data_IF_843823942447
#
_entry.id   IF_843823942447
#
_cell.length_a   1.000
_cell.length_b   1.000
_cell.length_c   1.000
_cell.angle_alpha   90.00
_cell.angle_beta   90.00
_cell.angle_gamma   90.00
#
_symmetry.space_group_name_H-M   'P 1'
#
loop_
_entity.id
_entity.type
_entity.pdbx_description
1 polymer ?
#
# COMPACT_ATOMS: atom_id res chain seq x y z
N UNK A 1 -5.46 22.22 -5.40
CA UNK A 1 -5.03 22.37 -7.00
C UNK A 1 -3.54 21.91 -6.44
N UNK A 2 -3.43 22.35 -8.09
CA UNK A 2 -1.38 22.03 -8.57
C UNK A 2 -1.37 22.52 -9.85
N UNK A 3 -0.38 22.97 -9.87
CA UNK A 3 0.35 23.98 -10.66
C UNK A 3 -0.12 23.23 -11.85
N UNK A 4 0.37 21.98 -12.67
CA UNK A 4 -0.14 21.76 -13.67
C UNK A 4 -1.80 21.34 -13.88
N UNK A 5 -2.73 22.10 -13.03
CA UNK A 5 -4.04 21.98 -13.62
C UNK A 5 -4.78 20.92 -14.17
N UNK A 6 -5.38 20.82 -14.92
CA UNK A 6 -6.25 18.75 -15.19
C UNK A 6 -4.82 18.25 -15.86
N UNK A 7 -4.03 18.64 -15.74
CA UNK A 7 -3.17 17.54 -16.04
C UNK A 7 -2.27 17.00 -14.79
N UNK A 8 -2.31 17.38 -13.97
CA UNK A 8 -1.74 17.43 -12.74
C UNK A 8 -2.14 15.88 -12.13
N UNK A 9 -1.49 14.94 -11.50
CA UNK A 9 -1.51 13.80 -10.85
C UNK A 9 -1.74 13.84 -9.26
N UNK A 10 -1.33 15.40 -8.89
CA UNK A 10 -1.70 15.67 -7.24
C UNK A 10 -0.11 15.72 -6.97
N UNK A 11 0.69 15.98 -7.40
CA UNK A 11 2.01 16.25 -6.60
C UNK A 11 2.74 16.84 -7.21
N UNK A 12 2.63 18.08 -7.38
CA UNK A 12 2.84 19.88 -7.64
C UNK A 12 1.79 20.76 -7.06
N UNK A 13 1.65 20.64 -5.49
CA UNK A 13 0.35 20.84 -4.78
C UNK A 13 0.67 22.55 -4.77
N UNK A 14 -0.21 23.30 -5.49
CA UNK A 14 -0.40 25.17 -5.24
C UNK A 14 -1.40 25.93 -4.60
N UNK A 15 -2.54 25.05 -4.41
CA UNK A 15 -3.60 25.56 -3.40
C UNK A 15 -4.17 24.30 -2.45
N UNK A 16 -3.77 23.87 -1.36
CA UNK A 16 -4.21 23.08 -0.44
C UNK A 16 -5.65 22.87 -0.50
N UNK A 17 -6.33 24.10 -0.51
CA UNK A 17 -7.66 24.13 -0.11
C UNK A 17 -8.75 24.23 -1.46
N UNK A 18 -8.02 24.24 -2.62
CA UNK A 18 -8.69 24.60 -3.92
C UNK A 18 -9.08 23.09 -4.31
N UNK A 19 -9.98 22.00 -3.96
CA UNK A 19 -10.44 20.51 -3.69
C UNK A 19 -11.00 20.76 -5.79
N UNK A 20 -10.88 21.51 -6.37
CA UNK A 20 -11.73 21.93 -7.47
C UNK A 20 -12.80 22.48 -7.45
N UNK A 21 -12.89 23.95 -6.84
CA UNK A 21 -14.02 24.67 -6.67
C UNK A 21 -13.43 26.03 -7.70
N UNK A 22 -12.45 26.67 -7.64
CA UNK A 22 -11.56 27.62 -8.18
C UNK A 22 -11.62 27.35 -9.42
N UNK A 23 -11.50 28.68 -9.93
CA UNK A 23 -10.30 28.48 -11.43
C UNK A 23 -8.90 28.92 -11.36
N UNK A 24 -8.21 28.05 -11.53
CA UNK A 24 -7.20 28.63 -11.21
C UNK A 24 -6.25 27.12 -11.40
N UNK A 25 -4.79 27.41 -12.13
CA UNK A 25 -4.28 26.98 -12.76
C UNK A 25 -5.01 26.26 -14.00
N UNK A 26 -5.77 27.06 -14.78
CA UNK A 26 -6.60 27.11 -16.36
C UNK A 26 -7.45 25.93 -16.02
N UNK A 27 -8.15 25.65 -14.79
CA UNK A 27 -8.95 24.41 -14.60
C UNK A 27 -10.01 25.11 -13.32
N UNK A 28 -10.91 24.80 -12.85
CA UNK A 28 -11.92 24.69 -12.32
C UNK A 28 -11.86 23.37 -11.42
N UNK A 29 -11.90 22.19 -12.25
CA UNK A 29 -11.79 21.14 -11.56
C UNK A 29 -10.45 20.70 -11.36
N UNK A 30 -10.16 19.77 -10.62
CA UNK A 30 -8.89 18.96 -10.94
C UNK A 30 -8.71 17.91 -11.79
N UNK A 31 -7.92 17.35 -12.03
CA UNK A 31 -8.09 16.60 -12.98
C UNK A 31 -8.82 15.11 -12.26
N UNK A 32 -8.92 14.97 -11.50
CA UNK A 32 -10.27 13.90 -11.09
C UNK A 32 -11.27 14.21 -10.61
N UNK A 33 -12.09 15.36 -10.90
CA UNK A 33 -13.25 16.06 -10.24
C UNK A 33 -13.39 17.42 -9.71
N UNK A 34 -14.30 17.81 -9.45
CA UNK A 34 -14.69 18.68 -8.40
C UNK A 34 -14.64 18.24 -7.03
N UNK A 35 -14.50 19.50 -5.89
CA UNK A 35 -14.76 19.05 -4.81
C UNK A 35 -16.61 18.44 -4.35
N UNK A 36 -17.36 18.83 -5.05
CA UNK A 36 -18.42 18.13 -5.13
C UNK A 36 -18.85 16.87 -5.38
N UNK A 37 -18.28 16.46 -5.97
CA UNK A 37 -18.14 15.30 -6.90
C UNK A 37 -16.86 14.04 -5.76
N UNK A 38 -16.20 14.78 -5.25
CA UNK A 38 -15.15 14.09 -4.14
C UNK A 38 -16.08 13.81 -3.07
N UNK A 39 -16.90 14.80 -2.28
CA UNK A 39 -17.70 14.67 -1.26
C UNK A 39 -18.72 13.73 -1.60
N UNK A 40 -19.46 13.34 -2.81
CA UNK A 40 -20.48 12.62 -2.99
C UNK A 40 -19.80 11.15 -3.37
N UNK A 41 -18.61 11.14 -3.45
CA UNK A 41 -17.58 9.74 -3.96
C UNK A 41 -17.40 9.37 -2.36
N UNK A 42 -16.68 10.04 -1.58
CA UNK A 42 -16.54 9.47 -0.10
C UNK A 42 -17.68 9.40 0.61
N UNK A 43 -18.73 9.84 0.73
CA UNK A 43 -20.03 9.67 0.71
C UNK A 43 -20.45 8.00 1.10
N UNK A 44 -20.45 7.61 -1.14
CA UNK A 44 -20.70 6.77 -1.18
C UNK A 44 -19.81 5.51 -0.70
N UNK A 45 -18.56 5.33 -0.63
CA UNK A 45 -17.64 4.94 0.31
C UNK A 45 -18.36 4.46 0.86
N UNK A 46 -18.25 5.38 2.31
CA UNK A 46 -18.24 5.49 3.72
C UNK A 46 -19.95 4.29 4.17
N UNK A 47 -20.71 4.73 2.82
CA UNK A 47 -22.12 3.97 3.16
C UNK A 47 -21.86 2.42 2.99
N UNK A 48 -20.64 1.89 2.17
CA UNK A 48 -20.47 0.37 2.21
C UNK A 48 -18.97 0.35 3.06
N UNK A 49 -19.27 1.63 4.23
CA UNK A 49 -18.17 0.68 5.06
C UNK A 49 -16.78 0.95 4.35
N UNK A 50 -16.57 1.86 3.30
CA UNK A 50 -15.37 1.64 2.94
C UNK A 50 -14.78 2.85 3.73
N UNK A 51 -13.59 3.40 4.34
CA UNK A 51 -12.93 4.48 4.68
C UNK A 51 -12.18 4.96 3.70
N UNK A 52 -12.05 6.40 4.00
CA UNK A 52 -11.11 6.69 2.26
C UNK A 52 -9.96 7.80 2.84
N UNK A 53 -8.65 7.80 2.73
CA UNK A 53 -7.78 7.89 2.75
C UNK A 53 -7.37 8.98 1.60
N UNK A 54 -6.47 10.20 2.01
CA UNK A 54 -6.33 11.46 1.51
C UNK A 54 -4.56 10.94 0.74
N UNK A 55 -4.12 11.66 0.12
CA UNK A 55 -3.27 11.66 -0.10
C UNK A 55 -2.36 12.96 0.12
N UNK A 56 -1.48 13.16 0.95
CA UNK A 56 -0.76 14.17 1.90
C UNK A 56 0.61 14.44 1.05
N UNK A 57 1.14 15.65 0.09
CA UNK A 57 2.01 15.92 0.05
C UNK A 57 2.69 17.49 0.33
N UNK A 58 3.70 17.09 1.31
CA UNK A 58 4.08 18.10 2.57
C UNK A 58 5.41 18.87 1.89
N UNK A 59 6.32 17.77 0.94
CA UNK A 59 7.45 18.08 1.16
C UNK A 59 7.55 20.14 0.66
N UNK A 60 6.69 19.76 -0.68
CA UNK A 60 7.16 21.23 -1.39
C UNK A 60 5.97 21.72 -1.74
N UNK A 61 5.46 23.05 -2.23
CA UNK A 61 4.87 23.56 -2.94
C UNK A 61 5.29 23.90 -4.27
N UNK A 62 3.95 23.82 -4.67
CA UNK A 62 4.48 24.18 -6.87
C UNK A 62 3.91 25.47 -7.21
N UNK A 63 4.30 26.31 -8.26
CA UNK A 63 3.31 27.27 -8.94
C UNK A 63 3.18 28.90 -8.21
N UNK A 64 4.58 29.02 -6.89
CA UNK A 64 4.78 30.09 -6.13
C UNK A 64 5.06 31.15 -7.53
N UNK A 65 4.72 32.33 -7.57
CA UNK A 65 4.99 34.05 -7.80
C UNK A 65 6.40 34.34 -7.25
N UNK A 66 7.08 34.96 -8.41
CA UNK A 66 8.82 35.18 -7.94
C UNK A 66 8.48 36.02 -6.61
N UNK A 67 9.29 36.05 -5.49
CA UNK A 67 9.78 37.11 -4.71
C UNK A 67 11.31 37.11 -4.22
N UNK A 68 11.59 38.15 -3.21
CA UNK A 68 13.36 38.31 -3.20
C UNK A 68 12.83 37.29 -1.78
N UNK A 69 13.90 36.38 -1.65
CA UNK A 69 14.48 35.99 -0.42
C UNK A 69 15.52 36.06 0.39
N UNK A 70 15.53 36.94 1.08
CA UNK A 70 16.98 37.34 1.80
C UNK A 70 17.94 36.24 2.62
N UNK A 71 17.10 34.84 2.78
CA UNK A 71 18.32 34.04 2.71
C UNK A 71 18.96 33.50 2.15
N UNK A 72 18.25 33.19 0.52
CA UNK A 72 19.20 33.43 -0.67
C UNK A 72 19.77 33.94 -0.92
N UNK A 73 19.45 35.74 -0.70
CA UNK A 73 20.33 36.75 -1.82
C UNK A 73 19.58 37.25 -2.78
N UNK A 74 18.05 36.37 -3.64
CA UNK A 74 17.96 36.83 -4.67
C UNK A 74 16.85 35.92 -4.78
N UNK A 75 16.01 36.09 -5.95
CA UNK A 75 14.68 35.58 -6.41
C UNK A 75 14.31 34.01 -5.72
N UNK A 76 13.21 33.26 -5.35
CA UNK A 76 12.18 32.40 -5.50
C UNK A 76 11.18 32.00 -5.35
N UNK A 77 10.83 31.27 -6.20
CA UNK A 77 9.38 31.19 -6.76
C UNK A 77 8.26 30.59 -5.14
N UNK A 78 8.03 31.85 -4.26
CA UNK A 78 7.61 31.06 -3.02
C UNK A 78 6.45 31.85 -2.37
N UNK A 79 5.52 32.97 -3.41
CA UNK A 79 5.53 33.65 -3.17
C UNK A 79 3.39 33.18 -3.72
N UNK A 80 3.06 32.82 -2.80
CA UNK A 80 1.31 31.88 -2.95
C UNK A 80 0.69 32.68 -2.62
N UNK A 81 0.89 33.97 -2.38
CA UNK A 81 -0.36 35.44 -1.88
C UNK A 81 -1.47 35.16 -2.96
N UNK A 82 -1.26 34.58 -4.44
CA UNK A 82 -2.80 34.40 -5.41
C UNK A 82 -3.50 33.55 -5.09
N UNK A 83 -3.36 32.75 -4.31
CA UNK A 83 -4.30 31.52 -4.19
C UNK A 83 -5.58 31.60 -3.83
N UNK A 84 -6.74 31.06 -4.75
CA UNK A 84 -7.81 31.93 -5.29
C UNK A 84 -8.92 31.37 -3.58
N UNK A 85 -8.02 30.29 -3.15
CA UNK A 85 -8.67 29.61 -1.90
C UNK A 85 -8.99 30.94 -0.54
N UNK A 86 -7.80 32.08 -0.74
CA UNK A 86 -7.62 33.25 0.47
C UNK A 86 -7.26 32.52 1.30
N UNK A 87 -6.48 30.58 1.18
CA UNK A 87 -6.28 30.51 2.75
C UNK A 87 -4.48 29.57 2.38
N UNK A 88 -3.63 29.56 3.28
CA UNK A 88 -2.09 29.21 3.14
C UNK A 88 -1.56 30.29 2.38
N UNK A 89 -1.60 31.17 2.29
CA UNK A 89 -0.52 32.44 1.56
C UNK A 89 0.75 32.55 2.05
N UNK A 90 1.38 31.74 1.69
CA UNK A 90 2.95 31.39 2.14
C UNK A 90 3.80 32.16 1.61
N UNK A 91 4.86 32.59 2.20
CA UNK A 91 6.11 33.17 1.31
C UNK A 91 7.11 32.32 1.84
N UNK A 92 8.50 33.35 1.18
CA UNK A 92 9.79 32.77 1.37
C UNK A 92 10.04 31.94 2.80
N UNK A 93 9.40 32.79 4.06
CA UNK A 93 9.78 31.98 5.41
C UNK A 93 9.00 31.00 6.01
N UNK A 94 8.09 30.37 4.67
CA UNK A 94 7.57 29.22 5.26
C UNK A 94 8.52 28.22 3.86
N UNK A 95 9.45 28.72 3.63
CA UNK A 95 10.57 27.37 2.60
C UNK A 95 11.82 27.69 3.35
N UNK A 96 12.30 26.36 3.33
CA UNK A 96 13.49 26.25 3.64
C UNK A 96 14.38 27.61 1.69
N UNK A 97 15.74 27.79 2.63
CA UNK A 97 16.45 28.07 4.23
C UNK A 97 15.50 29.52 3.76
N UNK A 98 15.36 29.46 5.44
CA UNK A 98 14.21 30.75 6.25
C UNK A 98 14.98 31.22 7.76
N UNK A 99 14.46 31.89 8.18
CA UNK A 99 14.96 32.63 9.75
C UNK A 99 15.32 30.75 10.76
N UNK A 100 14.38 29.87 10.52
CA UNK A 100 14.13 28.83 11.60
C UNK A 100 15.09 27.52 11.23
N UNK A 101 15.57 27.63 9.67
CA UNK A 101 15.49 25.95 9.32
C UNK A 101 16.15 26.46 8.54
N UNK A 102 17.50 25.72 7.93
CA UNK A 102 18.37 26.41 6.52
C UNK A 102 18.14 25.00 5.54
N UNK A 103 17.36 23.67 6.45
CA UNK A 103 17.53 22.53 5.47
C UNK A 103 17.06 21.55 6.29
N UNK A 104 16.40 19.76 5.81
CA UNK A 104 15.84 18.82 6.44
C UNK A 104 16.42 17.91 6.04
N UNK A 105 15.69 16.86 6.06
CA UNK A 105 16.21 15.63 5.16
C UNK A 105 16.32 15.36 4.02
N UNK A 106 15.77 16.34 3.54
CA UNK A 106 15.53 16.32 1.33
C UNK A 106 14.76 16.90 1.14
N UNK A 107 15.09 17.20 0.00
CA UNK A 107 14.04 18.35 -1.09
C UNK A 107 13.58 17.87 -2.60
N UNK A 108 12.21 17.86 -2.82
CA UNK A 108 11.89 17.49 -3.88
C UNK A 108 12.36 18.86 -5.19
N UNK A 109 13.75 17.86 -5.76
CA UNK A 109 14.15 19.40 -6.89
C UNK A 109 12.89 20.11 -7.94
N UNK A 110 13.28 20.88 -7.71
CA UNK A 110 12.45 22.29 -8.97
C UNK A 110 11.05 22.62 -8.51
N UNK A 111 11.18 22.49 -6.93
CA UNK A 111 10.06 22.95 -5.98
C UNK A 111 10.80 23.72 -5.39
N UNK A 112 10.22 24.80 -4.41
CA UNK A 112 9.98 25.25 -2.54
C UNK A 112 10.12 24.26 -2.18
N UNK A 113 10.85 23.87 -0.77
CA UNK A 113 11.34 23.09 0.09
C UNK A 113 10.51 23.64 0.82
N UNK A 114 9.51 22.88 2.15
CA UNK A 114 8.61 23.52 2.67
C UNK A 114 9.28 23.35 3.96
N UNK A 115 8.91 24.31 4.66
CA UNK A 115 9.60 24.26 6.46
C UNK A 115 8.79 24.15 7.07
N UNK A 116 8.60 23.06 8.10
CA UNK A 116 7.53 23.13 8.93
C UNK A 116 8.55 23.28 10.44
N UNK A 117 9.80 23.92 11.01
CA UNK A 117 10.04 24.31 12.27
C UNK A 117 9.30 25.44 12.91
N UNK A 118 8.89 26.06 12.11
CA UNK A 118 8.11 27.30 12.59
C UNK A 118 6.96 27.78 11.63
N UNK A 119 6.24 28.93 12.02
CA UNK A 119 5.65 29.63 11.28
C UNK A 119 4.04 29.29 10.67
N UNK A 120 3.91 29.92 9.35
CA UNK A 120 2.85 29.38 8.50
C UNK A 120 2.39 28.16 8.19
N UNK A 121 3.49 27.50 7.54
CA UNK A 121 3.39 26.41 7.03
C UNK A 121 3.25 25.50 8.04
N UNK A 122 3.55 25.26 9.33
CA UNK A 122 2.88 24.53 10.34
C UNK A 122 1.97 24.68 10.62
N UNK A 123 1.40 25.88 10.79
CA UNK A 123 0.35 25.97 11.64
C UNK A 123 -1.11 25.45 10.65
N UNK A 124 -0.59 26.41 9.42
CA UNK A 124 -1.55 26.27 8.52
C UNK A 124 -2.11 24.65 7.70
N UNK A 125 -1.15 23.95 7.85
CA UNK A 125 -1.06 22.75 7.47
C UNK A 125 -1.71 21.54 8.48
N UNK A 126 -1.70 21.78 9.89
CA UNK A 126 -2.58 21.23 10.61
C UNK A 126 -3.99 21.12 10.57
N UNK A 127 -4.06 22.81 10.90
CA UNK A 127 -5.81 23.33 10.08
C UNK A 127 -6.04 23.00 9.09
N UNK A 128 -5.72 23.00 7.69
CA UNK A 128 -6.21 22.21 6.41
C UNK A 128 -6.45 20.34 6.28
N UNK A 129 -5.11 19.67 7.15
CA UNK A 129 -5.52 18.57 7.37
C UNK A 129 -7.15 18.78 8.17
N UNK A 130 -7.09 19.27 9.12
CA UNK A 130 -8.55 19.44 10.04
C UNK A 130 -9.55 18.94 8.90
N UNK A 131 -9.42 20.52 8.45
CA UNK A 131 -10.55 20.86 7.65
C UNK A 131 -10.29 19.57 6.93
N UNK A 132 -9.89 18.73 5.96
CA UNK A 132 -10.06 17.87 4.94
C UNK A 132 -10.81 17.11 5.92
N UNK A 133 -11.20 16.47 7.20
CA UNK A 133 -11.69 15.57 7.95
C UNK A 133 -12.92 16.21 7.96
N UNK A 134 -13.42 17.41 8.01
CA UNK A 134 -14.80 17.68 7.87
C UNK A 134 -16.09 17.50 7.02
N UNK A 135 -17.05 16.29 7.12
CA UNK A 135 -17.89 16.26 5.65
C UNK A 135 -18.52 16.96 4.94
N UNK A 136 -18.26 18.34 5.60
CA UNK A 136 -18.42 19.68 4.66
C UNK A 136 -17.57 20.10 3.49
N UNK A 137 -16.32 19.67 3.91
CA UNK A 137 -15.10 19.83 2.81
C UNK A 137 -14.78 18.32 2.07
N UNK A 138 -14.18 17.62 2.59
CA UNK A 138 -14.30 16.41 2.22
C UNK A 138 -14.97 15.43 2.75
N UNK A 139 -14.04 14.70 4.38
CA UNK A 139 -14.70 13.79 4.83
C UNK A 139 -13.28 12.80 5.01
N UNK A 140 -12.48 13.46 4.62
CA UNK A 140 -11.43 12.06 5.07
C UNK A 140 -10.78 11.42 6.36
N UNK A 141 -10.99 10.12 6.20
CA UNK A 141 -10.62 9.24 7.75
C UNK A 141 -9.27 9.29 8.21
N UNK A 142 -8.20 9.09 6.81
CA UNK A 142 -7.02 8.71 7.63
C UNK A 142 -6.08 9.19 6.11
N UNK A 143 -4.56 9.40 6.28
CA UNK A 143 -3.44 10.32 5.57
C UNK A 143 -2.85 9.03 4.85
N UNK A 144 -1.89 9.57 3.33
CA UNK A 144 -1.50 9.01 3.33
C UNK A 144 0.28 9.64 2.57
N UNK A 145 1.04 9.78 3.74
CA UNK A 145 2.20 10.65 3.45
C UNK A 145 2.77 10.51 2.41
N UNK A 146 3.07 11.65 1.70
CA UNK A 146 4.33 11.54 -0.21
C UNK A 146 5.42 12.02 0.28
N UNK A 147 6.61 11.24 -0.24
CA UNK A 147 7.73 11.99 -0.10
C UNK A 147 8.55 11.75 1.33
N UNK A 148 7.91 10.93 2.16
CA UNK A 148 8.46 10.99 3.84
C UNK A 148 9.73 10.98 4.05
N UNK A 149 10.56 11.09 3.16
CA UNK A 149 12.08 10.81 2.71
C UNK A 149 12.47 12.60 3.06
N UNK A 150 11.94 13.62 2.63
CA UNK A 150 12.55 14.82 2.55
C UNK A 150 11.59 15.65 3.44
N UNK A 151 11.30 15.13 4.98
CA UNK A 151 11.17 15.77 6.51
C UNK A 151 11.31 14.99 7.12
N UNK A 152 11.43 15.21 8.22
CA UNK A 152 11.59 14.58 9.77
C UNK A 152 10.31 14.23 9.93
N UNK A 153 10.51 12.83 10.94
CA UNK A 153 9.59 11.94 11.20
C UNK A 153 8.66 12.56 12.29
N UNK A 154 9.21 13.38 12.86
CA UNK A 154 8.41 14.26 13.67
C UNK A 154 7.25 15.22 13.18
N UNK A 155 6.85 15.80 12.28
CA UNK A 155 6.36 16.22 11.25
C UNK A 155 5.00 15.60 11.27
N UNK A 156 5.35 14.02 10.32
CA UNK A 156 4.09 13.17 10.44
C UNK A 156 3.32 13.25 11.54
N UNK A 157 4.03 12.90 13.13
CA UNK A 157 3.38 12.99 14.26
C UNK A 157 2.51 14.22 14.62
N UNK A 158 3.31 14.76 14.45
CA UNK A 158 2.65 16.27 14.99
C UNK A 158 0.77 16.66 14.21
N UNK A 159 1.24 16.44 12.69
CA UNK A 159 0.22 16.27 11.83
C UNK A 159 -1.40 15.27 12.13
N UNK A 160 -0.43 14.28 12.40
CA UNK A 160 -1.71 12.87 13.24
C UNK A 160 -2.18 13.36 14.55
N UNK A 161 -1.51 13.75 15.15
CA UNK A 161 -1.96 14.53 16.71
C UNK A 161 -2.86 15.51 16.26
N UNK A 162 -2.06 16.67 15.48
CA UNK A 162 -3.62 17.20 14.97
C UNK A 162 -4.80 16.79 14.41
N UNK A 163 -5.13 15.69 13.74
CA UNK A 163 -6.14 15.01 13.23
C UNK A 163 -6.90 14.08 14.01
N UNK A 164 -6.19 13.97 15.72
CA UNK A 164 -6.80 12.92 16.46
C UNK A 164 -6.52 11.47 16.02
N UNK A 165 -4.83 11.21 15.35
CA UNK A 165 -4.11 9.81 15.50
C UNK A 165 -5.01 9.06 14.27
N UNK A 166 -5.22 9.36 12.85
CA UNK A 166 -5.99 8.20 12.28
C UNK A 166 -5.04 7.59 11.70
N UNK A 167 -5.46 6.40 11.32
CA UNK A 167 -4.61 5.54 10.63
C UNK A 167 -3.91 6.47 9.35
N UNK A 168 -2.56 6.11 9.50
CA UNK A 168 -1.45 6.54 8.11
C UNK A 168 -0.50 5.86 7.53
N UNK A 169 0.26 6.10 6.56
CA UNK A 169 1.16 5.53 6.23
C UNK A 169 1.98 6.34 5.29
N UNK A 170 3.48 6.74 5.74
CA UNK A 170 4.43 7.36 4.94
C UNK A 170 5.13 6.37 4.16
N UNK A 171 5.05 6.76 2.69
CA UNK A 171 5.71 6.26 1.51
C UNK A 171 7.86 7.04 1.77
N UNK A 172 8.21 5.85 2.79
CA UNK A 172 9.28 6.15 3.51
C UNK A 172 10.24 4.81 2.39
N UNK A 173 10.41 5.59 1.02
CA UNK A 173 10.82 4.50 0.19
C UNK A 173 11.86 4.07 0.42
N UNK A 174 12.24 3.15 0.83
CA UNK A 174 13.84 2.58 1.12
C UNK A 174 13.20 0.75 1.54
N UNK A 175 14.58 -0.36 1.34
CA UNK A 175 14.19 -1.45 1.27
C UNK A 175 15.05 -1.69 3.10
N UNK A 176 15.55 -0.96 3.46
CA UNK A 176 16.18 -0.64 4.94
C UNK A 176 15.32 -1.00 5.67
N UNK A 177 14.71 -2.33 6.41
CA UNK A 177 13.77 -2.73 7.40
C UNK A 177 14.05 -2.12 8.93
N UNK A 178 15.33 -1.15 9.06
CA UNK A 178 15.78 -1.01 10.67
C UNK A 178 15.61 0.75 10.14
N UNK A 179 15.63 1.26 9.10
CA UNK A 179 15.51 2.71 8.80
C UNK A 179 13.42 2.85 8.66
N UNK A 180 12.99 1.59 7.97
CA UNK A 180 11.47 1.62 8.22
C UNK A 180 11.21 1.54 9.56
N UNK A 181 11.84 0.90 10.72
CA UNK A 181 10.91 0.50 12.04
C UNK A 181 11.40 2.08 12.99
N UNK A 182 12.28 2.61 12.47
CA UNK A 182 12.73 3.32 13.29
C UNK A 182 11.70 4.73 13.07
N UNK A 183 11.75 5.03 11.69
CA UNK A 183 10.94 6.02 11.24
C UNK A 183 9.29 5.51 11.75
N UNK A 184 8.77 4.45 11.34
CA UNK A 184 7.54 4.09 11.71
C UNK A 184 6.78 4.29 13.24
N UNK A 185 8.27 4.00 14.12
CA UNK A 185 8.05 4.46 15.99
C UNK A 185 8.15 6.00 15.95
N UNK A 186 8.88 6.55 15.64
CA UNK A 186 8.62 7.97 15.74
C UNK A 186 8.03 8.77 15.01
N UNK A 187 6.83 8.47 13.74
CA UNK A 187 6.14 9.21 12.81
C UNK A 187 4.93 8.42 13.99
N UNK A 188 4.87 7.45 14.66
CA UNK A 188 3.78 6.77 15.12
C UNK A 188 2.76 6.28 13.91
N UNK A 189 3.42 6.46 12.53
CA UNK A 189 2.83 5.90 11.17
C UNK A 189 3.20 4.31 10.96
N UNK A 190 2.30 3.66 9.57
CA UNK A 190 2.52 2.63 9.19
C UNK A 190 3.80 3.26 8.32
N UNK A 191 4.37 2.07 7.55
CA UNK A 191 5.42 2.96 6.23
C UNK A 191 4.53 1.18 4.99
N UNK A 192 5.08 1.77 4.15
CA UNK A 192 5.06 1.36 2.44
C UNK A 192 5.90 0.21 2.65
N UNK A 193 5.76 -1.37 2.34
CA UNK A 193 7.07 -2.46 2.70
C UNK A 193 7.62 -2.21 1.63
N UNK A 194 8.54 -1.32 1.17
CA UNK A 194 9.27 -1.53 0.35
C UNK A 194 10.69 -2.31 -0.02
N UNK A 195 10.81 -2.78 1.47
CA UNK A 195 11.71 -4.51 1.35
C UNK A 195 10.99 -5.50 0.98
N UNK A 196 9.25 -6.01 1.14
CA UNK A 196 9.07 -6.81 0.78
C UNK A 196 8.67 -6.54 -0.24
N UNK A 197 8.66 -5.48 -1.28
CA UNK A 197 8.14 -5.65 -2.53
C UNK A 197 9.68 -5.95 -3.84
N UNK A 198 10.37 -4.99 -3.11
CA UNK A 198 11.41 -5.68 -3.54
C UNK A 198 12.08 -7.23 -3.38
N UNK A 199 11.96 -7.55 -2.17
CA UNK A 199 12.41 -9.05 -2.37
C UNK A 199 11.18 -9.94 -3.09
N UNK A 200 10.21 -9.39 -3.20
CA UNK A 200 9.09 -9.96 -4.36
C UNK A 200 9.58 -9.45 -5.86
N UNK A 201 9.82 -8.87 -5.95
CA UNK A 201 10.27 -8.68 -7.29
C UNK A 201 11.69 -9.60 -7.88
N UNK A 202 12.39 -9.27 -7.34
CA UNK A 202 13.46 -10.06 -7.16
C UNK A 202 13.27 -11.71 -7.97
N UNK A 203 12.17 -12.31 -6.51
CA UNK A 203 11.78 -13.32 -6.79
C UNK A 203 10.55 -13.70 -8.23
N UNK A 204 9.52 -13.04 -8.10
CA UNK A 204 8.86 -13.13 -9.49
C UNK A 204 9.26 -12.12 -10.57
N UNK A 205 10.12 -12.16 -10.88
CA UNK A 205 10.64 -11.77 -12.60
C UNK A 205 11.89 -12.29 -12.56
N UNK A 206 12.80 -13.31 -11.47
CA UNK A 206 13.12 -14.22 -11.73
C UNK A 206 12.57 -15.76 -12.40
N UNK A 207 12.13 -15.88 -13.45
CA UNK A 207 11.39 -16.53 -14.68
C UNK A 207 12.13 -18.14 -14.65
N UNK A 208 13.49 -18.10 -14.53
CA UNK A 208 14.22 -19.66 -14.24
C UNK A 208 13.85 -20.43 -13.10
N UNK A 209 13.27 -19.52 -11.90
CA UNK A 209 13.06 -20.35 -10.57
C UNK A 209 14.23 -19.65 -10.14
N UNK A 210 14.71 -19.73 -8.38
CA UNK A 210 15.66 -19.81 -7.59
C UNK A 210 15.56 -18.34 -7.02
N UNK A 211 14.60 -17.63 -6.84
CA UNK A 211 14.56 -16.02 -5.99
C UNK A 211 15.14 -16.31 -5.02
N UNK A 212 14.63 -17.89 -4.16
CA UNK A 212 14.71 -17.87 -3.11
C UNK A 212 13.22 -17.69 -1.89
N UNK A 213 12.63 -17.82 -2.26
CA UNK A 213 11.05 -17.85 -1.50
C UNK A 213 11.27 -17.86 0.07
N UNK A 214 12.10 -18.34 0.88
CA UNK A 214 12.27 -17.87 2.26
C UNK A 214 12.55 -16.50 2.84
N UNK A 215 13.54 -15.81 1.66
CA UNK A 215 13.36 -14.43 1.79
C UNK A 215 12.14 -13.20 2.47
N UNK A 216 10.98 -13.90 1.97
CA UNK A 216 10.00 -13.02 2.48
C UNK A 216 10.21 -13.25 3.72
N UNK A 217 9.77 -14.24 4.54
CA UNK A 217 9.88 -14.76 5.76
C UNK A 217 11.12 -14.15 6.41
N UNK A 218 12.28 -13.24 6.04
CA UNK A 218 12.93 -12.81 6.49
C UNK A 218 13.07 -11.23 7.03
N UNK A 219 12.83 -11.11 8.28
CA UNK A 219 12.44 -9.74 9.01
C UNK A 219 13.52 -8.54 8.72
N UNK A 220 14.55 -9.00 7.66
CA UNK A 220 15.50 -7.86 7.34
C UNK A 220 15.64 -7.53 5.74
N UNK A 221 14.77 -8.71 5.30
CA UNK A 221 14.08 -8.10 4.05
C UNK A 221 12.69 -7.72 3.37
N UNK A 222 11.92 -8.39 4.34
CA UNK A 222 10.44 -7.98 4.53
C UNK A 222 10.25 -7.58 5.84
N UNK A 223 9.51 -6.30 6.04
CA UNK A 223 9.21 -5.47 7.03
C UNK A 223 7.47 -5.91 7.74
N UNK A 224 7.07 -6.64 6.90
CA UNK A 224 5.64 -6.99 7.53
C UNK A 224 6.26 -8.64 7.95
N UNK A 225 7.31 -9.27 8.25
CA UNK A 225 8.26 -10.05 9.04
C UNK A 225 8.65 -9.53 10.20
N UNK A 226 8.90 -8.59 10.11
CA UNK A 226 9.50 -7.48 11.33
C UNK A 226 7.99 -6.99 12.13
N UNK A 227 7.71 -6.29 11.29
CA UNK A 227 6.66 -4.78 12.28
C UNK A 227 5.50 -5.24 11.70
N UNK A 228 4.61 -6.64 11.33
CA UNK A 228 3.18 -6.66 10.85
C UNK A 228 2.31 -5.60 11.12
N UNK A 229 2.10 -4.82 12.26
CA UNK A 229 0.82 -4.12 12.60
C UNK A 229 1.30 -2.39 12.13
N UNK A 230 2.87 -2.17 11.59
CA UNK A 230 2.98 -1.01 10.74
C UNK A 230 3.72 -0.92 9.47
N UNK A 231 3.29 -2.56 9.43
CA UNK A 231 3.49 -2.95 7.55
C UNK A 231 2.41 -2.61 6.38
N UNK A 232 2.33 -1.88 5.64
CA UNK A 232 1.60 -1.63 4.31
C UNK A 232 2.27 -2.53 3.20
N UNK A 233 1.56 -3.61 2.69
CA UNK A 233 1.80 -4.36 1.59
C UNK A 233 1.72 -4.21 0.41
N UNK A 234 2.23 -3.96 -0.58
CA UNK A 234 1.77 -3.95 -2.08
C UNK A 234 2.43 -4.43 -3.00
N UNK A 235 2.14 -4.79 -4.10
CA UNK A 235 2.58 -5.21 -5.31
C UNK A 235 2.97 -4.20 -6.35
N UNK A 236 2.55 -3.47 -6.23
CA UNK A 236 2.65 -1.98 -7.16
C UNK A 236 2.09 -0.72 -7.11
N UNK A 237 2.66 0.32 -7.72
CA UNK A 237 1.74 1.85 -7.60
C UNK A 237 2.26 2.31 -8.64
N UNK A 238 1.66 3.44 -8.66
CA UNK A 238 1.88 4.91 -9.45
C UNK A 238 3.43 4.55 -10.24
N UNK A 239 4.41 4.30 -9.28
CA UNK A 239 5.89 5.05 -9.39
C UNK A 239 6.48 3.82 -9.72
N UNK A 240 6.24 2.45 -9.25
CA UNK A 240 6.80 0.92 -9.22
C UNK A 240 6.35 -0.02 -9.89
N UNK A 241 5.40 -0.41 -10.81
CA UNK A 241 4.97 -1.13 -11.96
C UNK A 241 6.08 -2.43 -12.60
N UNK A 242 7.02 -2.78 -11.33
CA UNK A 242 7.74 -3.24 -12.06
C UNK A 242 7.75 -5.26 -12.38
N UNK A 243 7.11 -5.74 -11.18
CA UNK A 243 6.82 -6.99 -11.02
C UNK A 243 6.37 -7.24 -12.23
N UNK A 244 6.75 -8.21 -13.31
CA UNK A 244 5.63 -8.26 -15.30
C UNK A 244 5.94 -9.28 -14.88
N UNK A 245 6.06 -10.34 -14.13
CA UNK A 245 6.39 -11.71 -14.53
C UNK A 245 5.13 -12.66 -13.90
N UNK A 246 4.81 -12.46 -12.32
CA UNK A 246 4.51 -13.60 -11.93
C UNK A 246 3.43 -12.35 -10.32
N UNK A 247 2.98 -11.08 -10.97
CA UNK A 247 2.41 -10.76 -10.34
C UNK A 247 0.83 -11.44 -9.39
N UNK A 248 0.55 -12.23 -10.09
CA UNK A 248 -0.75 -13.26 -8.78
C UNK A 248 0.02 -13.69 -7.97
N UNK A 249 1.17 -14.36 -7.81
CA UNK A 249 2.48 -14.88 -7.00
C UNK A 249 2.37 -13.68 -5.93
N UNK A 250 2.66 -12.86 -6.29
CA UNK A 250 2.96 -11.08 -5.09
C UNK A 250 1.85 -10.98 -4.45
N UNK A 251 0.56 -10.87 -5.09
CA UNK A 251 -0.67 -10.89 -4.68
C UNK A 251 -1.45 -12.22 -3.83
N UNK A 252 -0.84 -13.25 -4.33
CA UNK A 252 -1.43 -14.42 -3.27
C UNK A 252 -0.74 -14.51 -1.86
N UNK A 253 0.70 -13.72 -1.81
CA UNK A 253 1.55 -13.45 -0.54
C UNK A 253 1.05 -12.15 0.23
N UNK A 254 0.60 -11.02 -0.36
CA UNK A 254 0.87 -10.15 0.50
C UNK A 254 -0.79 -10.01 0.92
N UNK A 255 -1.82 -10.73 0.08
CA UNK A 255 -3.24 -10.66 0.95
C UNK A 255 -3.74 -11.58 1.04
N UNK A 256 -2.88 -12.93 1.41
CA UNK A 256 -2.69 -14.31 2.36
C UNK A 256 -1.79 -14.14 3.88
N UNK A 257 -1.06 -13.57 3.62
CA UNK A 257 0.13 -13.20 4.73
C UNK A 257 -0.37 -11.91 5.81
N UNK A 258 1.12 -11.96 6.36
CA UNK A 258 0.94 -10.27 7.26
C UNK A 258 0.51 -9.03 6.63
N UNK A 259 0.21 -7.70 7.55
CA UNK A 259 0.38 -6.59 7.19
C UNK A 259 -1.01 -6.60 6.46
N UNK A 260 -1.04 -5.27 6.06
CA UNK A 260 -1.92 -4.36 5.54
C UNK A 260 -1.76 -4.63 4.24
N UNK A 261 -2.10 -5.26 3.26
CA UNK A 261 -2.48 -5.21 1.71
C UNK A 261 -2.95 -3.88 0.77
N UNK A 262 -2.66 -3.80 0.33
CA UNK A 262 -3.02 -3.17 -1.05
C UNK A 262 -2.88 -3.46 -2.31
N UNK A 263 -4.10 -3.21 -2.83
CA UNK A 263 -4.32 -3.73 -4.67
C UNK A 263 -4.09 -2.53 -5.25
N UNK A 264 -3.16 -2.70 -6.33
CA UNK A 264 -3.06 -1.14 -7.57
C UNK A 264 -4.36 -1.47 -8.43
N UNK A 265 -4.60 -0.12 -8.64
CA UNK A 265 -6.03 -0.30 -9.57
C UNK A 265 -5.44 -0.87 -10.87
N UNK A 266 -4.33 -0.31 -11.11
CA UNK A 266 -4.09 -0.60 -12.88
C UNK A 266 -3.80 -2.20 -12.98
N UNK A 267 -3.41 -2.93 -12.03
CA UNK A 267 -3.81 -4.17 -11.57
C UNK A 267 -4.70 -4.89 -11.99
N UNK A 268 -5.73 -4.46 -10.80
CA UNK A 268 -7.10 -5.07 -10.71
C UNK A 268 -7.86 -4.80 -12.31
N UNK A 269 -8.20 -3.54 -12.65
CA UNK A 269 -8.96 -3.11 -13.82
C UNK A 269 -8.53 -2.93 -14.88
N UNK A 270 -7.15 -2.61 -15.33
CA UNK A 270 -6.21 -2.57 -16.12
C UNK A 270 -5.83 -3.85 -16.86
N UNK A 271 -5.08 -4.75 -16.04
CA UNK A 271 -4.33 -5.64 -16.61
C UNK A 271 -5.75 -6.96 -15.93
N UNK A 272 -6.74 -6.70 -15.69
CA UNK A 272 -7.16 -7.54 -15.60
C UNK A 272 -7.46 -8.49 -14.44
N UNK A 273 -6.20 -8.34 -13.24
CA UNK A 273 -5.93 -9.49 -12.50
C UNK A 273 -7.23 -9.46 -11.86
N UNK A 274 -8.26 -8.80 -11.46
CA UNK A 274 -9.05 -8.84 -10.59
C UNK A 274 -10.13 -10.41 -11.05
N UNK A 275 -9.70 -10.80 -12.07
CA UNK A 275 -10.57 -12.70 -12.00
C UNK A 275 -9.41 -13.26 -12.42
N UNK A 276 -7.92 -13.02 -12.82
CA UNK A 276 -6.62 -13.53 -12.90
C UNK A 276 -5.80 -14.03 -14.23
N UNK A 277 -6.42 -12.31 -14.79
CA UNK A 277 -5.84 -12.19 -16.37
C UNK A 277 -6.95 -12.65 -17.83
N UNK A 278 -7.51 -13.80 -17.64
CA UNK A 278 -8.61 -14.20 -18.22
C UNK A 278 -9.62 -13.95 -18.65
N UNK A 279 -10.20 -13.45 -19.91
CA UNK A 279 -11.31 -12.95 -20.49
C UNK A 279 -12.25 -14.18 -20.26
N UNK A 280 -13.14 -14.55 -19.59
CA UNK A 280 -14.03 -15.66 -20.02
C UNK A 280 -14.15 -16.52 -18.73
N UNK A 281 -12.80 -16.57 -17.94
CA UNK A 281 -12.73 -17.71 -16.95
C UNK A 281 -13.45 -17.38 -15.50
N UNK A 282 -14.84 -17.52 -15.14
CA UNK A 282 -15.90 -17.57 -14.58
C UNK A 282 -15.67 -17.64 -13.01
N UNK A 283 -14.51 -18.41 -12.63
CA UNK A 283 -14.26 -18.45 -11.12
C UNK A 283 -12.61 -19.34 -10.99
N UNK A 284 -11.91 -18.76 -9.61
CA UNK A 284 -11.15 -19.19 -9.51
C UNK A 284 -9.66 -18.95 -9.88
N UNK A 285 -9.15 -17.75 -9.68
CA UNK A 285 -7.65 -17.15 -9.58
C UNK A 285 -7.04 -15.92 -9.72
N UNK A 286 -7.87 -14.88 -9.57
CA UNK A 286 -7.58 -13.60 -9.82
C UNK A 286 -7.44 -12.89 -8.41
N UNK A 287 -7.83 -11.73 -7.72
CA UNK A 287 -7.42 -10.86 -6.80
C UNK A 287 -8.69 -10.86 -6.27
N UNK A 288 -9.93 -10.83 -6.55
CA UNK A 288 -11.09 -10.99 -5.75
C UNK A 288 -11.13 -12.43 -5.37
N UNK A 289 -10.47 -13.30 -5.67
CA UNK A 289 -10.46 -14.93 -5.10
C UNK A 289 -9.81 -14.34 -3.91
N UNK A 290 -8.80 -14.02 -3.98
CA UNK A 290 -7.38 -13.49 -2.76
C UNK A 290 -8.16 -13.12 -2.01
N UNK A 291 -8.64 -11.43 -2.29
CA UNK A 291 -9.87 -10.79 -1.12
C UNK A 291 -10.88 -11.65 -0.53
N UNK A 292 -11.23 -12.79 -1.24
CA UNK A 292 -12.51 -13.03 -0.50
C UNK A 292 -11.66 -14.16 0.70
N UNK A 293 -11.04 -14.77 -0.19
CA UNK A 293 -10.02 -15.98 1.27
C UNK A 293 -9.58 -15.11 2.35
N UNK A 294 -9.14 -14.04 2.33
CA UNK A 294 -8.88 -13.26 3.47
C UNK A 294 -9.70 -12.79 3.88
N UNK A 295 -11.12 -12.48 3.54
CA UNK A 295 -12.10 -12.44 4.34
C UNK A 295 -12.95 -13.16 5.06
N UNK A 296 -13.12 -14.30 3.98
CA UNK A 296 -14.17 -15.22 4.49
C UNK A 296 -13.38 -16.43 5.34
N UNK A 297 -12.22 -16.34 4.97
CA UNK A 297 -11.63 -18.39 5.57
C UNK A 297 -10.65 -17.10 6.64
N UNK A 298 -10.39 -16.01 6.46
CA UNK A 298 -9.31 -15.35 7.85
C UNK A 298 -10.08 -14.26 8.38
N UNK A 299 -11.69 -14.02 8.58
CA UNK A 299 -11.48 -13.06 9.64
C UNK A 299 -11.47 -11.65 8.96
N UNK A 300 -10.52 -11.59 7.35
CA UNK A 300 -10.44 -10.21 7.51
C UNK A 300 -8.71 -10.17 7.78
N UNK A 301 -8.28 -10.73 8.90
CA UNK A 301 -6.94 -10.44 9.68
C UNK A 301 -6.70 -12.12 10.20
N UNK A 302 -5.25 -12.50 9.15
CA UNK A 302 -5.34 -13.61 9.09
C UNK A 302 -3.77 -13.87 10.57
N UNK A 303 -4.55 -14.60 11.31
CA UNK A 303 -3.15 -15.34 12.39
C UNK A 303 -2.02 -16.23 11.51
N UNK A 304 -0.54 -15.91 11.48
CA UNK A 304 0.08 -16.51 10.57
C UNK A 304 0.52 -17.65 11.58
N UNK A 305 1.03 -18.60 10.39
CA UNK A 305 2.16 -19.88 11.15
C UNK A 305 2.82 -20.25 10.04
N UNK A 306 4.33 -20.32 9.90
CA UNK A 306 5.27 -20.65 8.92
C UNK A 306 4.66 -22.50 9.27
N UNK A 307 4.66 -23.19 7.98
CA UNK A 307 4.41 -24.62 8.12
C UNK A 307 5.83 -25.03 7.14
N UNK A 308 6.15 -24.27 6.12
CA UNK A 308 7.68 -24.68 5.53
C UNK A 308 8.34 -23.01 5.30
N UNK A 309 9.52 -23.50 5.54
CA UNK A 309 10.72 -22.08 4.95
C UNK A 309 12.02 -22.60 4.68
N UNK A 310 12.37 -24.04 4.34
CA UNK A 310 13.78 -24.58 4.51
C UNK A 310 13.90 -24.74 3.16
N UNK A 311 13.32 -24.66 1.99
CA UNK A 311 13.56 -24.96 0.61
C UNK A 311 13.08 -23.58 -0.43
N UNK A 312 14.20 -23.38 -1.35
CA UNK A 312 14.61 -22.16 -1.76
C UNK A 312 13.46 -21.83 -3.03
N UNK A 313 12.44 -23.38 -3.43
CA UNK A 313 11.50 -22.92 -4.54
C UNK A 313 10.16 -23.13 -4.35
N UNK A 314 9.86 -23.24 -2.54
CA UNK A 314 8.52 -23.52 -2.35
C UNK A 314 7.99 -22.82 -0.44
N UNK A 315 6.95 -22.66 -0.40
CA UNK A 315 7.04 -22.19 1.00
C UNK A 315 5.65 -22.25 1.05
N UNK A 316 5.55 -22.32 2.75
CA UNK A 316 4.22 -22.74 2.93
C UNK A 316 3.61 -22.43 4.41
N UNK A 317 2.38 -21.57 4.43
CA UNK A 317 2.29 -21.34 5.81
C UNK A 317 1.03 -21.18 6.00
N UNK A 318 -0.19 -20.62 7.29
CA UNK A 318 -1.55 -20.94 7.50
C UNK A 318 -1.93 -20.05 8.13
N UNK A 319 -3.21 -19.70 7.83
CA UNK A 319 -3.76 -18.83 9.09
C UNK A 319 -4.34 -19.84 9.70
N UNK A 320 -4.37 -19.24 11.47
CA UNK A 320 -5.46 -20.09 12.21
C UNK A 320 -6.63 -19.63 11.78
N UNK A 321 -7.75 -20.36 11.72
CA UNK A 321 -9.13 -20.71 11.86
C UNK A 321 -9.82 -19.37 13.03
N UNK A 322 -10.77 -19.12 13.53
CA UNK A 322 -12.01 -18.15 14.04
C UNK A 322 -13.07 -19.00 14.74
N UNK A 323 -13.62 -19.72 13.23
CA UNK A 323 -15.28 -20.72 13.61
C UNK A 323 -14.98 -21.41 11.77
N UNK A 324 -16.22 -22.08 12.32
CA UNK A 324 -16.05 -23.62 11.25
C UNK A 324 -16.49 -22.01 9.74
N UNK A 325 -17.31 -20.94 10.47
CA UNK A 325 -17.81 -20.21 8.64
C UNK A 325 -15.79 -19.37 8.31
N UNK A 326 -15.69 -19.55 9.04
CA UNK A 326 -14.11 -18.96 9.21
C UNK A 326 -13.07 -19.58 9.12
N UNK A 327 -12.64 -21.12 8.64
CA UNK A 327 -11.88 -22.16 9.17
C UNK A 327 -10.38 -21.78 9.22
N UNK A 328 -9.91 -20.71 8.84
CA UNK A 328 -8.14 -20.49 8.34
C UNK A 328 -7.68 -21.38 7.11
N UNK A 329 -6.70 -21.45 6.45
CA UNK A 329 -6.29 -21.96 5.21
C UNK A 329 -5.25 -22.25 5.28
N UNK A 330 -4.29 -23.01 4.17
CA UNK A 330 -3.15 -23.06 4.28
C UNK A 330 -2.76 -22.49 2.68
N UNK A 331 -1.46 -21.86 2.56
CA UNK A 331 -1.07 -21.07 1.10
C UNK A 331 0.43 -21.82 0.84
N UNK A 332 0.32 -22.21 0.04
CA UNK A 332 1.86 -22.76 -0.82
C UNK A 332 1.73 -21.64 -2.07
N UNK A 333 3.21 -21.37 -2.39
CA UNK A 333 3.68 -20.60 -3.04
C UNK A 333 5.03 -21.61 -3.58
N UNK A 334 5.19 -21.44 -5.28
CA UNK A 334 5.88 -22.11 -5.62
C UNK A 334 6.58 -21.10 -7.17
N UNK A 335 8.00 -21.01 -6.93
CA UNK A 335 8.74 -20.09 -8.06
C UNK A 335 9.55 -21.02 -8.56
N UNK A 336 9.59 -22.38 -8.65
CA UNK A 336 9.93 -23.39 -9.43
C UNK A 336 9.70 -23.40 -11.08
N UNK A 337 10.61 -23.07 -11.77
CA UNK A 337 10.18 -22.58 -13.37
C UNK A 337 9.58 -23.68 -14.43
N UNK A 338 9.17 -25.35 -13.50
CA UNK A 338 8.74 -26.39 -14.53
C UNK A 338 8.40 -27.48 -13.58
N UNK A 339 8.47 -27.39 -12.40
CA UNK A 339 8.14 -28.41 -11.63
C UNK A 339 6.64 -28.00 -10.61
N UNK A 340 5.96 -28.95 -10.38
CA UNK A 340 4.87 -28.83 -9.50
C UNK A 340 5.75 -28.90 -8.24
N UNK A 341 5.37 -28.31 -7.06
CA UNK A 341 6.39 -28.58 -5.64
C UNK A 341 5.03 -28.15 -4.71
N UNK A 342 5.95 -29.15 -3.54
CA UNK A 342 4.53 -29.70 -2.66
C UNK A 342 5.07 -30.58 -1.78
N UNK A 343 4.26 -31.35 -0.55
CA UNK A 343 4.49 -31.84 0.31
C UNK A 343 3.89 -31.95 1.33
N UNK A 344 4.04 -32.70 2.49
CA UNK A 344 3.56 -33.04 3.67
C UNK A 344 3.78 -31.48 4.68
N UNK A 345 3.03 -31.17 5.00
CA UNK A 345 2.66 -30.14 5.97
C UNK A 345 2.13 -30.43 7.41
N UNK A 346 2.42 -30.00 8.23
CA UNK A 346 1.55 -30.24 9.72
C UNK A 346 0.64 -28.51 9.91
N UNK A 347 -0.16 -28.67 10.16
CA UNK A 347 -1.01 -28.01 10.75
C UNK A 347 -1.59 -27.97 11.87
N UNK A 348 -1.14 -26.46 12.94
CA UNK A 348 -1.77 -26.57 14.43
C UNK A 348 -3.36 -26.45 13.98
N UNK A 349 -3.92 -25.67 13.02
CA UNK A 349 -5.27 -25.17 13.03
C UNK A 349 -6.35 -26.69 13.33
N UNK A 350 -7.12 -26.18 13.99
CA UNK A 350 -8.02 -27.67 14.52
C UNK A 350 -9.42 -27.43 13.71
N UNK A 351 -9.72 -26.15 13.16
CA UNK A 351 -10.64 -26.39 11.91
C UNK A 351 -10.64 -26.81 10.85
N UNK A 352 -9.11 -27.27 10.44
CA UNK A 352 -8.82 -28.11 9.16
C UNK A 352 -8.59 -29.43 9.58
N UNK A 353 -8.74 -29.89 10.76
CA UNK A 353 -8.09 -31.15 11.08
C UNK A 353 -9.21 -32.26 10.72
N UNK A 354 -9.19 -33.39 10.18
CA UNK A 354 -10.33 -34.59 9.88
C UNK A 354 -11.18 -33.93 8.62
N UNK A 355 -10.42 -32.90 8.39
CA UNK A 355 -11.48 -32.59 6.70
C UNK A 355 -10.38 -32.91 5.39
N UNK A 356 -11.40 -32.73 4.23
CA UNK A 356 -11.18 -32.39 3.07
C UNK A 356 -10.77 -31.26 2.96
N UNK A 357 -9.74 -30.53 2.64
CA UNK A 357 -8.83 -29.28 2.09
C UNK A 357 -9.33 -28.96 0.43
N UNK A 358 -9.80 -28.39 0.06
CA UNK A 358 -10.05 -27.60 -1.15
C UNK A 358 -8.96 -26.79 -1.51
N UNK A 359 -8.71 -26.40 -2.58
CA UNK A 359 -7.75 -25.12 -3.37
C UNK A 359 -9.11 -24.10 -3.52
N UNK A 360 -9.56 -23.34 -3.03
CA UNK A 360 -10.09 -21.79 -3.12
C UNK A 360 -9.78 -20.70 -3.60
N UNK A 361 -8.12 -20.47 -4.15
CA UNK A 361 -7.77 -20.09 -4.99
C UNK A 361 -5.99 -20.89 -5.67
N UNK A 362 -5.81 -20.44 -6.82
CA UNK A 362 -4.52 -20.89 -7.48
C UNK A 362 -4.41 -20.35 -8.61
N UNK A 363 -3.26 -19.84 -9.18
CA UNK A 363 -3.09 -19.53 -10.37
C UNK A 363 -1.20 -20.03 -10.26
N UNK A 364 -1.12 -20.10 -11.84
CA UNK A 364 0.23 -20.17 -12.18
C UNK A 364 -0.19 -19.38 -13.75
N UNK A 365 1.75 -18.96 -13.78
CA UNK A 365 1.90 -18.26 -15.22
C UNK A 365 2.27 -19.07 -16.24
N UNK A 366 2.41 -20.61 -16.06
CA UNK A 366 2.72 -21.59 -16.77
C UNK A 366 2.07 -22.02 -17.89
N UNK A 367 2.35 -21.90 -19.32
CA UNK A 367 1.17 -22.88 -20.25
C UNK A 367 0.38 -23.90 -19.71
N UNK A 368 -0.92 -23.90 -19.76
CA UNK A 368 -1.10 -25.26 -19.72
C UNK A 368 -1.40 -25.46 -17.63
N UNK A 369 -1.17 -24.65 -16.97
CA UNK A 369 -0.47 -25.50 -15.84
C UNK A 369 -1.42 -24.43 -14.70
N UNK A 370 -2.17 -23.80 -15.53
CA UNK A 370 -3.16 -22.57 -14.42
C UNK A 370 -4.57 -23.47 -14.22
N UNK A 371 -4.32 -24.70 -13.27
CA UNK A 371 -5.59 -25.31 -12.87
C UNK A 371 -5.71 -25.79 -11.39
N UNK A 372 -7.31 -26.17 -10.89
CA UNK A 372 -6.71 -26.39 -9.62
C UNK A 372 -6.27 -27.40 -9.33
N UNK A 373 -5.39 -27.13 -7.58
CA UNK A 373 -4.87 -28.69 -7.42
C UNK A 373 -6.02 -29.61 -7.09
N UNK A 374 -5.54 -30.91 -6.95
CA UNK A 374 -6.26 -32.02 -5.98
C UNK A 374 -6.81 -31.84 -4.87
N UNK A 375 -7.94 -31.94 -4.35
CA UNK A 375 -8.50 -32.07 -3.01
C UNK A 375 -7.79 -32.96 -2.03
N UNK A 376 -7.16 -32.84 -0.90
CA UNK A 376 -6.72 -32.70 0.15
C UNK A 376 -6.90 -33.34 1.02
N UNK A 377 -6.74 -34.76 2.23
CA UNK A 377 -7.55 -35.03 3.37
C UNK A 377 -6.12 -34.47 4.39
N UNK A 378 -6.46 -33.98 5.14
CA UNK A 378 -6.30 -33.40 6.51
C UNK A 378 -6.21 -34.43 7.69
N UNK A 379 -5.82 -35.01 8.32
CA UNK A 379 -5.54 -36.16 9.22
C UNK A 379 -5.96 -35.21 10.48
N UNK A 380 -6.53 -36.49 11.72
CA UNK A 380 -6.45 -36.19 13.17
C UNK A 380 -5.31 -35.13 13.59
N UNK A 381 -3.63 -35.57 13.16
CA UNK A 381 -2.84 -35.22 13.95
C UNK A 381 -2.38 -33.70 12.89
N UNK A 382 -3.27 -33.28 12.11
CA UNK A 382 -2.77 -32.00 10.84
C UNK A 382 -2.07 -31.96 9.77
N UNK A 383 -1.50 -33.58 9.70
CA UNK A 383 -0.65 -33.78 8.32
C UNK A 383 -1.74 -33.71 6.70
N UNK A 384 -1.01 -32.52 6.00
CA UNK A 384 -1.74 -32.88 4.53
C UNK A 384 -0.85 -32.72 4.07
N UNK A 385 -1.08 -32.69 2.49
CA UNK A 385 0.07 -32.58 1.25
C UNK A 385 -0.75 -31.69 0.60
N UNK A 386 0.00 -30.79 0.28
CA UNK A 386 0.03 -29.04 -0.38
C UNK A 386 0.61 -29.69 -1.72
N UNK A 387 0.23 -28.50 -2.46
CA UNK A 387 0.79 -28.35 -4.06
C UNK A 387 0.74 -27.32 -4.72
N UNK A 388 1.49 -26.27 -5.53
CA UNK A 388 1.08 -25.60 -6.17
C UNK A 388 1.69 -26.32 -7.45
N UNK A 389 1.18 -25.04 -8.50
CA UNK A 389 1.93 -25.48 -9.98
C UNK A 389 3.48 -24.63 -9.98
N UNK A 390 3.88 -24.87 -11.09
CA UNK A 390 5.13 -23.80 -11.04
C UNK A 390 4.81 -22.51 -11.40
N UNK A 391 5.68 -21.66 -10.90
CA UNK A 391 5.16 -20.29 -11.11
C UNK A 391 4.40 -19.83 -10.62
N UNK A 392 3.17 -20.30 -9.38
CA UNK A 392 2.34 -20.73 -9.04
C UNK A 392 2.06 -20.31 -7.38
N UNK A 393 0.58 -20.66 -7.11
CA UNK A 393 0.16 -20.75 -5.69
C UNK A 393 -1.18 -21.12 -5.43
N UNK A 394 -1.29 -21.59 -4.46
CA UNK A 394 -2.80 -22.17 -4.13
C UNK A 394 -3.10 -21.85 -2.52
N UNK A 395 -4.30 -22.14 -2.17
CA UNK A 395 -4.95 -21.12 -1.41
C UNK A 395 -5.53 -22.83 -0.53
N UNK A 396 -5.74 -23.31 0.47
CA UNK A 396 -6.55 -24.47 0.79
C UNK A 396 -7.18 -24.39 2.22
N UNK A 397 -8.95 -24.38 1.86
CA UNK A 397 -9.13 -24.96 3.17
C UNK A 397 -10.65 -25.21 3.01
N UNK A 398 -11.42 -25.77 4.16
CA UNK A 398 -12.15 -26.81 4.30
C UNK A 398 -13.09 -26.80 3.22
N UNK A 399 -13.58 -27.82 2.39
CA UNK A 399 -14.33 -28.22 1.31
C UNK A 399 -15.91 -27.86 1.78
N UNK A 400 -16.68 -27.82 0.73
CA UNK A 400 -17.89 -27.60 1.33
C UNK A 400 -18.37 -26.04 2.25
N UNK A 401 -18.00 -25.18 2.01
CA UNK A 401 -17.92 -23.69 2.80
C UNK A 401 -18.97 -22.88 1.66
#
# INVERSE_FOLDING_TARGET
KCLNGGYSMGYDPYDYYDLGQYNQMGTIETRFGSQAELKAAIALYKSYGVSCTADIVLNHRAGGASEYNPKTGGNTWTSFAGVLSGKSKWHWDSFHPNNYCYSDEGSFGGYPDVCYSAGLAYTDTKTWMAWLKVAANAGFDSWRFDYVKGFASWVVKDMRAATGNPFSVGELWDANTTLLNTWAYNSGASVFDFALYYTMKDICNNTGGGGYLPNVFNSTLAFASKWDARAVTFVGNHDTDEIYSDKMMAYAFTLTYKGYPIIYWKDYYNYGLATGGGYGTGWGNGIKQLVWCREKLAAGGPSISILKSNDGDWIAYQSGGYSTAAPGYIVIINDNSSAWKGGYVTTSNSYLKNKTLKAYAWSSSKSGQNYAPANQFCSSTGSVQVWAAPRGYAVYSVNGL
#
